data_IF_174150867702
#
_entry.id   IF_174150867702
#
_cell.length_a   1.000
_cell.length_b   1.000
_cell.length_c   1.000
_cell.angle_alpha   90.00
_cell.angle_beta   90.00
_cell.angle_gamma   90.00
#
_symmetry.space_group_name_H-M   'P 1'
#
loop_
_entity.id
_entity.type
_entity.pdbx_description
1 polymer ?
#
# COMPACT_ATOMS: atom_id res chain seq x y z
N UNK A 1 -28.89 -2.67 8.17
CA UNK A 1 -29.84 -2.87 6.83
C UNK A 1 -28.12 -2.94 5.71
N UNK A 2 -27.67 -2.06 6.17
CA UNK A 2 -26.32 -0.96 4.89
C UNK A 2 -25.43 -2.97 4.54
N UNK A 3 -25.10 -2.88 5.94
CA UNK A 3 -24.04 -4.09 6.15
C UNK A 3 -24.49 -5.37 5.63
N UNK A 4 -25.53 -5.43 5.23
CA UNK A 4 -26.17 -6.87 4.64
C UNK A 4 -25.86 -6.99 3.03
N UNK A 5 -25.53 -6.08 2.64
CA UNK A 5 -24.92 -5.91 1.12
C UNK A 5 -23.85 -6.70 0.86
N UNK A 6 -22.82 -6.16 1.83
CA UNK A 6 -21.15 -6.97 1.15
C UNK A 6 -21.08 -7.29 2.57
N UNK A 7 -21.43 -8.52 2.45
CA UNK A 7 -21.44 -9.93 2.95
C UNK A 7 -19.75 -10.86 2.67
N UNK A 8 -19.23 -11.20 2.87
CA UNK A 8 -17.98 -12.31 2.41
C UNK A 8 -18.65 -13.14 1.89
N UNK A 9 -18.02 -13.51 0.88
CA UNK A 9 -18.75 -14.81 -0.22
C UNK A 9 -17.44 -15.80 0.26
N UNK A 10 -16.23 -15.59 -0.06
CA UNK A 10 -15.37 -16.38 0.36
C UNK A 10 -14.09 -15.79 0.92
N UNK A 11 -13.36 -16.98 1.52
CA UNK A 11 -12.38 -16.32 2.40
C UNK A 11 -11.31 -17.34 2.47
N UNK A 12 -10.05 -17.41 2.09
CA UNK A 12 -8.80 -18.12 2.09
C UNK A 12 -7.77 -18.09 3.43
N UNK A 13 -7.72 -19.24 4.09
CA UNK A 13 -6.20 -19.45 4.89
C UNK A 13 -5.26 -19.44 4.13
N UNK A 14 -4.29 -18.60 3.91
CA UNK A 14 -2.77 -18.51 3.65
C UNK A 14 -1.90 -19.51 4.66
N UNK A 15 -1.47 -20.54 4.43
CA UNK A 15 -0.03 -21.25 4.66
C UNK A 15 0.75 -19.96 5.35
N UNK A 16 1.68 -19.94 6.78
CA UNK A 16 2.61 -19.60 7.05
C UNK A 16 3.92 -19.98 5.84
N UNK A 17 3.91 -19.41 4.89
CA UNK A 17 4.91 -20.05 3.49
C UNK A 17 4.79 -18.60 3.19
N UNK A 18 6.29 -18.43 2.46
CA UNK A 18 6.59 -17.13 1.36
C UNK A 18 5.64 -17.14 0.22
N UNK A 19 6.05 -18.29 -0.44
CA UNK A 19 5.68 -18.90 -1.91
C UNK A 19 3.81 -18.98 -1.64
N UNK A 20 3.55 -19.01 -0.99
CA UNK A 20 2.21 -19.00 -0.45
C UNK A 20 1.53 -17.33 -0.25
N UNK A 21 2.04 -17.15 0.39
CA UNK A 21 2.19 -15.61 1.10
C UNK A 21 2.27 -14.80 -0.64
N UNK A 22 3.04 -14.93 -1.20
CA UNK A 22 3.59 -14.13 -2.72
C UNK A 22 2.67 -14.54 -3.64
N UNK A 23 2.39 -15.61 -3.83
CA UNK A 23 1.04 -16.30 -4.58
C UNK A 23 -0.02 -14.56 -4.62
N UNK A 24 -0.57 -15.53 -3.36
CA UNK A 24 -2.17 -14.38 -2.85
C UNK A 24 -1.73 -13.34 -3.36
N UNK A 25 -0.70 -12.51 -2.91
CA UNK A 25 -0.56 -10.96 -3.24
C UNK A 25 -0.59 -10.81 -4.59
N UNK A 26 0.29 -12.25 -5.49
CA UNK A 26 0.26 -12.00 -7.07
C UNK A 26 -1.46 -11.80 -7.62
N UNK A 27 -2.16 -12.78 -7.20
CA UNK A 27 -3.08 -12.69 -7.59
C UNK A 27 -4.52 -11.49 -7.17
N UNK A 28 -3.82 -10.56 -6.21
CA UNK A 28 -4.12 -9.27 -6.08
C UNK A 28 -5.38 -9.28 -4.77
N UNK A 29 -4.96 -10.32 -3.41
CA UNK A 29 -5.74 -10.70 -3.09
C UNK A 29 -4.35 -10.19 -1.56
N UNK A 30 -4.96 -8.90 -0.67
CA UNK A 30 -4.34 -8.79 0.54
C UNK A 30 -4.40 -9.85 1.46
N UNK A 31 -3.49 -9.74 2.22
CA UNK A 31 -3.46 -10.73 3.74
C UNK A 31 -3.86 -10.07 4.61
N UNK A 32 -4.73 -10.63 5.67
CA UNK A 32 -4.47 -10.24 7.09
C UNK A 32 -3.84 -11.40 8.15
N UNK A 33 -3.25 -10.45 8.94
CA UNK A 33 -2.40 -11.39 9.73
C UNK A 33 -1.65 -10.73 10.70
N UNK A 34 -1.64 -11.46 12.23
CA UNK A 34 -1.29 -11.19 13.41
C UNK A 34 0.14 -11.30 13.54
N UNK A 35 0.56 -10.03 14.62
CA UNK A 35 2.41 -10.12 14.47
C UNK A 35 2.73 -9.51 15.95
N UNK A 36 3.38 -10.62 16.85
CA UNK A 36 4.14 -9.41 18.03
C UNK A 36 4.85 -8.58 17.43
N UNK A 37 4.74 -7.21 18.35
CA UNK A 37 5.38 -6.39 18.42
C UNK A 37 6.74 -6.46 18.85
N UNK A 38 7.48 -5.78 18.82
CA UNK A 38 8.66 -5.35 18.98
C UNK A 38 8.35 -3.60 20.04
N UNK A 39 9.28 -3.13 20.67
CA UNK A 39 9.21 -1.74 21.03
C UNK A 39 9.29 -0.70 19.58
N UNK A 40 10.43 -0.86 18.92
CA UNK A 40 10.82 -0.01 17.86
C UNK A 40 9.42 -0.19 16.96
N UNK A 41 7.96 -1.26 17.17
CA UNK A 41 7.11 -0.81 16.07
C UNK A 41 6.30 0.19 16.66
N UNK A 42 6.36 0.47 17.97
CA UNK A 42 5.31 2.09 18.56
C UNK A 42 5.94 3.40 18.20
N UNK A 43 7.49 3.35 17.34
CA UNK A 43 7.97 4.50 17.20
C UNK A 43 9.15 3.85 15.65
N UNK A 44 8.60 3.95 15.14
CA UNK A 44 9.11 3.04 13.06
C UNK A 44 10.23 4.00 13.06
N UNK A 45 11.20 3.29 12.38
CA UNK A 45 12.45 4.24 11.66
C UNK A 45 11.29 5.00 10.50
N UNK A 46 12.44 6.21 10.53
CA UNK A 46 12.10 7.59 9.21
C UNK A 46 11.78 6.33 8.27
N UNK A 47 12.75 5.27 7.65
CA UNK A 47 12.22 4.47 6.52
C UNK A 47 11.41 3.28 6.27
N UNK A 48 10.57 3.52 7.50
CA UNK A 48 10.01 2.21 7.56
C UNK A 48 10.13 1.18 8.08
N UNK A 49 11.85 0.30 7.31
CA UNK A 49 11.82 -0.74 7.54
C UNK A 49 11.76 -1.48 8.77
N UNK A 50 11.68 -2.27 9.18
CA UNK A 50 11.58 -3.26 10.51
C UNK A 50 12.82 -4.86 9.81
N UNK A 51 13.53 -4.38 11.27
CA UNK A 51 14.41 -6.19 10.49
C UNK A 51 13.64 -7.24 11.39
N UNK A 52 13.94 -8.55 10.65
CA UNK A 52 13.47 -9.04 11.73
C UNK A 52 14.32 -9.23 13.38
N UNK A 53 13.32 -9.34 14.26
CA UNK A 53 13.77 -9.04 16.09
C UNK A 53 14.77 -10.50 16.01
N UNK A 54 15.84 -10.29 17.30
CA UNK A 54 16.15 -12.04 17.45
C UNK A 54 15.23 -12.53 18.40
N UNK A 55 14.79 -13.34 18.10
CA UNK A 55 14.10 -14.33 19.03
C UNK A 55 14.46 -15.06 20.12
N UNK A 56 15.89 -14.31 20.57
CA UNK A 56 16.89 -15.41 21.76
C UNK A 56 16.94 -13.75 22.27
N UNK A 57 16.59 -12.22 22.11
CA UNK A 57 17.15 -11.18 22.90
C UNK A 57 15.24 -11.64 23.76
N UNK A 58 15.10 -11.19 24.80
CA UNK A 58 13.89 -11.56 26.15
C UNK A 58 13.02 -10.59 25.80
N UNK A 59 13.31 -9.34 24.95
CA UNK A 59 12.86 -8.24 24.91
C UNK A 59 11.85 -8.29 23.61
N UNK A 60 12.41 -9.21 22.91
CA UNK A 60 11.96 -9.15 21.80
C UNK A 60 10.91 -10.00 21.58
N UNK A 61 9.79 -8.87 20.92
CA UNK A 61 7.90 -9.41 20.85
C UNK A 61 7.55 -9.51 21.99
N UNK A 62 7.58 -8.87 23.24
CA UNK A 62 7.43 -8.66 24.77
C UNK A 62 6.24 -7.43 24.88
N UNK A 63 5.96 -6.61 23.45
CA UNK A 63 5.67 -5.36 23.29
C UNK A 63 3.93 -5.45 22.71
N UNK A 64 3.54 -6.36 22.40
CA UNK A 64 1.88 -6.49 22.00
C UNK A 64 2.05 -7.62 21.20
N UNK A 65 0.32 -7.55 20.73
CA UNK A 65 0.07 -8.33 19.60
C UNK A 65 -0.85 -7.32 18.80
N UNK A 66 -0.98 -7.20 17.20
CA UNK A 66 -1.25 -6.33 16.47
C UNK A 66 -1.78 -7.42 15.16
N UNK A 67 -3.15 -7.06 14.28
CA UNK A 67 -3.56 -7.34 13.24
C UNK A 67 -3.27 -6.50 12.46
N UNK A 68 -2.75 -6.56 11.24
CA UNK A 68 -2.58 -5.66 10.25
C UNK A 68 -3.19 -6.59 8.28
N UNK A 69 -2.62 -5.85 7.98
CA UNK A 69 -2.65 -6.02 5.99
C UNK A 69 -1.98 -6.02 5.23
N UNK A 70 -1.26 -7.13 5.17
CA UNK A 70 0.09 -7.67 4.11
C UNK A 70 -0.44 -7.07 3.10
N UNK A 71 -0.01 -5.86 1.87
CA UNK A 71 -0.63 -5.31 0.80
C UNK A 71 0.41 -5.39 -0.50
N UNK A 72 1.67 -5.63 -0.63
CA UNK A 72 1.85 -6.00 -1.23
C UNK A 72 3.80 -6.59 -0.99
N UNK A 73 4.61 -6.86 -1.50
CA UNK A 73 5.70 -7.07 -1.25
C UNK A 73 6.73 -6.91 -2.55
N UNK A 74 8.49 -6.91 -1.58
CA UNK A 74 9.48 -6.60 -2.86
C UNK A 74 10.71 -7.28 -2.19
N UNK A 75 10.91 -8.37 -3.28
CA UNK A 75 11.71 -9.20 -3.43
C UNK A 75 13.14 -9.24 -3.16
N UNK A 76 13.47 -7.87 -4.12
CA UNK A 76 14.33 -7.34 -4.23
C UNK A 76 15.39 -7.32 -2.99
N UNK A 77 14.05 -5.98 -1.90
CA UNK A 77 14.88 -5.68 -0.92
C UNK A 77 14.12 -7.20 0.45
N UNK A 78 13.49 -8.08 0.15
CA UNK A 78 12.78 -9.25 0.77
C UNK A 78 12.34 -8.90 1.92
N UNK A 79 11.05 -7.73 1.50
CA UNK A 79 10.27 -7.11 2.74
C UNK A 79 8.78 -7.32 1.91
N UNK A 80 7.61 -7.19 2.79
CA UNK A 80 6.67 -6.94 3.02
C UNK A 80 5.92 -5.94 2.86
N UNK A 81 4.69 -5.16 2.06
CA UNK A 81 4.63 -3.82 2.34
C UNK A 81 2.96 -4.18 3.35
N UNK A 82 3.12 -3.46 4.41
CA UNK A 82 2.36 -3.49 5.10
C UNK A 82 1.21 -2.11 5.57
N UNK A 83 0.52 -2.25 5.33
CA UNK A 83 -0.92 -0.98 5.85
C UNK A 83 -1.24 -1.55 7.44
N UNK A 84 -0.86 -0.28 8.30
CA UNK A 84 -1.31 0.01 9.60
C UNK A 84 -2.79 0.48 9.39
N UNK A 85 -3.16 0.45 11.14
CA UNK A 85 -4.53 1.23 11.06
C UNK A 85 -3.90 2.35 12.39
N UNK A 86 -3.02 2.88 12.41
CA UNK A 86 -2.75 3.91 13.68
C UNK A 86 -2.77 5.59 12.84
N UNK A 87 -2.98 5.69 11.65
CA UNK A 87 -3.41 7.11 11.40
C UNK A 87 -2.03 7.38 9.93
N UNK A 88 -2.33 8.44 9.31
CA UNK A 88 -0.94 8.71 8.27
C UNK A 88 0.05 8.74 9.20
N UNK A 89 -0.11 9.49 10.05
CA UNK A 89 1.17 10.14 11.00
C UNK A 89 2.37 9.05 11.47
N UNK A 90 1.82 7.35 11.08
CA UNK A 90 2.59 6.57 11.84
C UNK A 90 3.09 6.02 10.74
N UNK A 91 4.70 5.71 11.17
CA UNK A 91 5.72 5.32 10.21
C UNK A 91 5.83 5.76 8.51
N UNK A 92 5.72 5.13 7.61
CA UNK A 92 5.61 6.06 6.28
C UNK A 92 4.08 6.23 5.93
N UNK A 93 3.49 6.92 6.04
CA UNK A 93 2.32 7.49 5.36
C UNK A 93 1.29 6.09 5.91
N UNK A 94 1.67 5.93 7.21
CA UNK A 94 0.54 4.89 7.83
C UNK A 94 1.08 3.37 7.54
N UNK A 95 2.14 3.31 6.69
CA UNK A 95 2.73 1.61 6.07
C UNK A 95 4.23 2.04 6.81
N UNK A 96 4.41 0.46 6.96
CA UNK A 96 5.36 -0.02 7.27
C UNK A 96 5.94 -1.38 6.49
N UNK A 97 7.33 -0.96 6.40
CA UNK A 97 8.21 -2.37 5.86
C UNK A 97 8.95 -3.67 6.87
N UNK A 98 8.12 -4.96 6.34
CA UNK A 98 8.99 -5.45 7.47
C UNK A 98 9.53 -7.02 6.67
N UNK A 99 10.73 -7.32 7.21
CA UNK A 99 11.58 -8.23 6.23
C UNK A 99 10.18 -9.28 6.01
N UNK A 100 10.87 -10.50 5.01
CA UNK A 100 9.84 -11.58 5.39
C UNK A 100 10.77 -12.17 6.54
N UNK A 101 11.78 -12.35 6.56
CA UNK A 101 12.25 -13.29 8.11
C UNK A 101 11.51 -12.99 9.21
N UNK A 102 10.87 -12.50 9.55
CA UNK A 102 10.36 -11.73 10.53
C UNK A 102 8.41 -12.09 9.93
N UNK A 103 8.05 -11.86 9.10
CA UNK A 103 6.12 -11.76 8.97
C UNK A 103 5.98 -13.50 9.00
N UNK A 104 7.26 -14.32 8.61
CA UNK A 104 7.40 -15.92 8.03
C UNK A 104 7.84 -16.51 9.46
N UNK A 105 8.05 -15.65 10.48
CA UNK A 105 8.47 -16.91 11.88
C UNK A 105 7.48 -16.81 12.66
N UNK A 106 6.98 -18.09 12.45
CA UNK A 106 6.12 -18.67 14.27
C UNK A 106 6.56 -18.64 14.74
N UNK A 107 7.15 -18.26 15.72
CA UNK A 107 7.85 -17.26 16.88
C UNK A 107 7.02 -15.89 17.22
N UNK A 108 6.73 -15.12 16.09
CA UNK A 108 6.09 -13.95 15.70
C UNK A 108 4.72 -14.00 15.11
N UNK A 109 4.33 -14.57 14.23
CA UNK A 109 3.43 -14.36 13.52
C UNK A 109 2.13 -15.45 14.04
N UNK A 110 1.12 -14.52 15.18
CA UNK A 110 0.50 -15.50 15.97
C UNK A 110 -1.07 -15.60 15.77
N UNK A 111 -1.48 -15.11 14.52
CA UNK A 111 -2.33 -15.46 13.80
C UNK A 111 -2.37 -16.29 12.57
N UNK A 112 -3.53 -17.27 12.09
CA UNK A 112 -3.81 -17.67 11.39
C UNK A 112 -3.76 -16.41 10.61
N UNK A 113 -3.02 -17.05 8.85
CA UNK A 113 -3.20 -15.51 7.68
C UNK A 113 -4.45 -15.83 7.19
N UNK A 114 -5.18 -14.82 6.58
CA UNK A 114 -6.46 -15.00 5.85
C UNK A 114 -6.24 -14.11 4.93
N UNK A 115 -7.36 -14.29 3.42
CA UNK A 115 -7.40 -13.14 2.85
C UNK A 115 -9.10 -13.44 1.88
N UNK A 116 -9.53 -12.09 2.28
CA UNK A 116 -11.03 -12.26 1.69
C UNK A 116 -10.98 -12.12 -0.05
N UNK A 117 -11.78 -12.80 -0.73
CA UNK A 117 -11.41 -13.51 -2.04
C UNK A 117 -12.96 -12.71 -2.79
N UNK A 118 -13.97 -12.63 -2.18
CA UNK A 118 -15.41 -12.05 -2.91
C UNK A 118 -16.21 -11.96 -1.81
N UNK A 119 -17.33 -10.81 -2.12
CA UNK A 119 -18.02 -10.47 -1.84
C UNK A 119 -19.63 -11.47 -2.03
N UNK A 120 -20.97 -11.66 -1.46
CA UNK A 120 -21.78 -12.76 -1.70
C UNK A 120 -22.58 -11.74 -3.13
N UNK A 121 -22.69 -11.11 -3.12
CA UNK A 121 -23.95 -10.46 -4.30
C UNK A 121 -23.14 -8.56 -5.07
N UNK A 122 -21.98 -8.68 -4.58
CA UNK A 122 -21.91 -7.50 -5.49
C UNK A 122 -20.12 -7.83 -5.80
N UNK A 123 -19.88 -7.74 -7.61
CA UNK A 123 -18.32 -7.96 -8.07
C UNK A 123 -17.96 -6.68 -8.11
N UNK A 124 -16.69 -5.87 -7.69
CA UNK A 124 -15.97 -5.16 -7.73
C UNK A 124 -14.82 -5.10 -8.52
N UNK A 125 -14.54 -5.87 -9.63
CA UNK A 125 -14.23 -5.75 -10.60
C UNK A 125 -14.07 -4.87 -11.19
N UNK A 126 -13.19 -4.06 -11.56
CA UNK A 126 -12.82 -2.60 -12.22
C UNK A 126 -13.90 -3.15 -13.71
N UNK A 127 -14.64 -2.42 -14.40
CA UNK A 127 -15.06 -3.03 -15.61
C UNK A 127 -14.33 -2.86 -16.78
N UNK A 128 -14.31 -4.06 -17.17
CA UNK A 128 -13.51 -3.94 -18.29
C UNK A 128 -13.31 -2.39 -19.73
N UNK A 129 -12.19 -1.66 -19.30
CA UNK A 129 -11.80 -0.60 -19.90
C UNK A 129 -11.84 -0.62 -21.44
N UNK A 130 -12.97 -1.13 -21.93
CA UNK A 130 -13.06 -1.44 -23.37
C UNK A 130 -12.30 -0.41 -24.14
N UNK A 131 -10.95 -0.25 -24.61
CA UNK A 131 -10.54 1.15 -25.03
C UNK A 131 -10.72 1.66 -26.33
N UNK A 132 -11.95 2.38 -26.02
CA UNK A 132 -12.57 3.05 -27.46
C UNK A 132 -12.85 4.45 -27.35
N UNK A 133 -11.40 4.77 -27.05
CA UNK A 133 -11.60 6.40 -27.53
C UNK A 133 -9.97 6.53 -28.32
N UNK A 134 -9.89 5.51 -29.15
CA UNK A 134 -8.98 5.83 -30.40
C UNK A 134 -9.20 7.49 -31.36
N UNK A 135 -9.68 8.61 -30.44
CA UNK A 135 -9.47 9.56 -31.34
C UNK A 135 -8.38 9.61 -31.86
N UNK A 136 -8.88 9.89 -33.31
CA UNK A 136 -7.45 9.60 -34.42
C UNK A 136 -6.87 11.21 -34.38
N UNK A 137 -5.73 11.76 -34.05
CA UNK A 137 -5.00 12.71 -33.98
C UNK A 137 -4.06 12.61 -35.69
N UNK A 138 -4.34 13.37 -36.57
CA UNK A 138 -3.95 13.50 -37.69
C UNK A 138 -2.73 13.81 -37.67
N UNK A 139 -1.93 13.20 -38.33
CA UNK A 139 -0.30 14.07 -38.83
C UNK A 139 -0.30 15.09 -39.17
N UNK A 140 0.26 16.47 -38.65
CA UNK A 140 0.96 17.12 -39.64
C UNK A 140 2.00 17.75 -39.18
N UNK A 141 3.25 17.01 -39.88
CA UNK A 141 4.84 17.45 -39.70
C UNK A 141 5.09 19.00 -38.99
N UNK A 142 6.26 19.08 -38.31
CA UNK A 142 7.20 19.94 -38.84
C UNK A 142 8.31 20.04 -37.88
N UNK A 143 9.87 19.57 -38.37
CA UNK A 143 10.69 19.14 -38.24
C UNK A 143 12.22 20.67 -37.81
N UNK A 144 13.10 20.55 -36.63
CA UNK A 144 14.22 21.36 -36.68
C UNK A 144 14.26 22.70 -35.77
N UNK A 145 14.71 22.87 -34.25
CA UNK A 145 16.21 22.73 -34.96
C UNK A 145 16.86 23.10 -33.06
N UNK A 146 18.14 22.44 -33.21
CA UNK A 146 18.61 22.35 -32.17
C UNK A 146 19.11 23.75 -31.38
N UNK A 147 19.09 23.62 -29.78
CA UNK A 147 20.25 24.52 -28.61
C UNK A 147 20.53 25.56 -28.43
N UNK A 148 21.01 26.26 -27.50
CA UNK A 148 20.46 26.19 -26.14
C UNK A 148 21.01 27.52 -25.55
N UNK A 149 20.49 28.34 -24.67
CA UNK A 149 20.95 29.40 -23.82
C UNK A 149 20.57 29.94 -22.14
N UNK A 150 21.32 29.59 -21.16
CA UNK A 150 21.38 29.94 -20.03
C UNK A 150 21.00 31.34 -20.21
N UNK A 151 19.67 32.29 -19.85
CA UNK A 151 20.23 33.51 -18.89
C UNK A 151 19.62 33.51 -17.84
N UNK A 152 20.22 33.73 -16.52
CA UNK A 152 19.71 34.53 -15.64
C UNK A 152 19.20 35.51 -15.64
N UNK A 153 17.72 36.01 -15.22
CA UNK A 153 17.70 37.57 -14.28
C UNK A 153 16.59 36.95 -13.38
N UNK A 154 16.86 38.02 -12.00
CA UNK A 154 16.05 38.11 -11.25
C UNK A 154 14.52 39.09 -11.84
N UNK A 155 13.74 38.61 -10.57
CA UNK A 155 13.09 39.43 -9.96
C UNK A 155 11.85 38.66 -9.39
N UNK A 156 11.48 38.80 -8.15
CA UNK A 156 10.23 39.21 -6.90
C UNK A 156 9.32 39.13 -7.21
N UNK A 157 8.10 38.04 -6.02
CA UNK A 157 6.47 38.51 -5.41
C UNK A 157 5.72 37.89 -6.93
N UNK A 158 4.78 36.86 -6.73
CA UNK A 158 3.57 37.01 -6.36
C UNK A 158 3.18 35.39 -5.68
N UNK A 159 2.54 36.07 -4.77
CA UNK A 159 1.40 35.33 -3.87
C UNK A 159 1.27 34.11 -3.69
N UNK A 160 1.01 33.29 -2.50
CA UNK A 160 0.67 32.12 -1.74
C UNK A 160 -0.63 32.50 -2.25
N UNK A 161 -1.17 31.50 -3.35
CA UNK A 161 -2.42 30.47 -3.16
C UNK A 161 -2.82 29.23 -1.94
N UNK A 162 -3.27 29.84 -0.88
CA UNK A 162 -3.94 28.88 0.28
C UNK A 162 -5.07 28.01 -1.05
N UNK A 163 -4.01 26.59 -0.96
CA UNK A 163 -5.09 25.43 -1.36
C UNK A 163 -5.86 25.04 -0.29
N UNK A 164 -7.13 25.76 -0.49
CA UNK A 164 -8.20 25.05 0.42
C UNK A 164 -8.21 23.49 0.17
N UNK A 165 -7.94 22.51 1.48
CA UNK A 165 -8.21 21.56 1.65
C UNK A 165 -9.68 21.46 0.82
N UNK A 166 -10.13 21.13 0.34
CA UNK A 166 -11.70 20.44 -0.17
C UNK A 166 -11.62 19.35 0.40
N UNK A 167 -11.99 19.12 1.95
CA UNK A 167 -12.37 18.36 2.63
C UNK A 167 -13.70 17.69 2.47
N UNK A 168 -13.80 17.26 1.42
CA UNK A 168 -15.01 16.08 0.66
C UNK A 168 -14.84 14.69 1.78
N UNK A 169 -15.96 14.92 2.45
CA UNK A 169 -16.70 13.82 3.49
C UNK A 169 -17.11 12.81 2.55
N UNK A 170 -17.11 12.65 1.12
CA UNK A 170 -17.42 11.90 -0.01
C UNK A 170 -15.80 10.93 -0.72
N UNK A 171 -15.24 11.50 -0.29
CA UNK A 171 -13.88 11.05 -0.76
C UNK A 171 -13.15 10.15 -0.14
N UNK A 172 -13.58 10.07 1.68
CA UNK A 172 -13.43 8.92 2.33
C UNK A 172 -14.22 7.78 2.11
N UNK A 173 -14.56 7.50 1.12
CA UNK A 173 -15.94 6.14 0.74
C UNK A 173 -15.05 5.74 -0.65
N UNK A 174 -14.44 6.65 -1.05
CA UNK A 174 -14.11 6.47 -2.83
C UNK A 174 -12.26 5.22 -2.19
N UNK A 175 -13.18 3.98 -2.61
CA UNK A 175 -11.62 3.12 -2.65
C UNK A 175 -10.99 2.58 -3.63
N UNK A 176 -11.42 3.87 -4.68
CA UNK A 176 -10.42 3.41 -5.78
C UNK A 176 -9.74 4.89 -5.92
N UNK A 177 -9.70 6.06 -4.80
CA UNK A 177 -9.01 7.11 -4.41
C UNK A 177 -8.00 6.61 -3.71
N UNK A 178 -7.61 6.17 -2.55
CA UNK A 178 -6.79 5.45 -1.58
C UNK A 178 -5.76 4.56 -2.20
N UNK A 179 -6.55 4.02 -3.04
CA UNK A 179 -5.64 2.29 -4.31
C UNK A 179 -4.85 3.08 -5.23
N UNK A 180 -5.19 3.98 -5.68
CA UNK A 180 -4.71 5.29 -6.93
C UNK A 180 -3.17 5.85 -6.40
N UNK A 181 -3.42 6.60 -5.37
CA UNK A 181 -2.48 7.34 -4.41
C UNK A 181 -1.62 6.37 -3.86
N UNK A 182 -1.42 5.52 -3.85
CA UNK A 182 -0.91 4.76 -2.95
C UNK A 182 0.38 4.02 -4.20
N UNK A 183 -0.52 3.63 -5.13
CA UNK A 183 0.37 2.95 -6.47
C UNK A 183 0.91 4.36 -7.06
N UNK A 184 0.66 5.23 -7.43
CA UNK A 184 1.04 6.82 -8.15
C UNK A 184 2.45 7.01 -7.00
N UNK A 185 2.89 6.75 -6.27
CA UNK A 185 4.49 6.72 -5.30
C UNK A 185 5.39 5.90 -5.89
N UNK A 186 4.86 4.83 -6.70
CA UNK A 186 5.64 3.67 -7.33
C UNK A 186 6.29 3.65 -8.67
N UNK A 187 5.47 4.58 -9.58
CA UNK A 187 5.40 4.68 -11.06
C UNK A 187 6.66 5.28 -11.67
N UNK A 188 7.42 5.83 -10.99
CA UNK A 188 8.52 6.65 -11.54
C UNK A 188 9.47 5.84 -11.36
#
# INVERSE_FOLDING_TARGET
DEAMQYKVGDAMNIPLDLNRMRQCLSDGYPIIFGLKLTKAFFSPPRDGFMPTPDPSDPSSAEHGLHAMLIVGYNDRQRIFIVRNSWGADWGVGGYIYLSYDYVVNESFNFLGMYAIQSLTDDDLTPDDDDGDDAEQHNLESQESIFEPNIDIEDHEDDEEEDEEDDFDADDMFDTNAEARHAFKAFAG
#
